data_IF_994144809503
#
_entry.id   IF_994144809503
#
_cell.length_a   1.000
_cell.length_b   1.000
_cell.length_c   1.000
_cell.angle_alpha   90.00
_cell.angle_beta   90.00
_cell.angle_gamma   90.00
#
_symmetry.space_group_name_H-M   'P 1'
#
loop_
_entity.id
_entity.type
_entity.pdbx_description
1 polymer ?
#
# COMPACT_ATOMS: atom_id res chain seq x y z
N UNK A 1 14.69 10.70 52.03
CA UNK A 1 13.85 11.53 51.93
C UNK A 1 13.75 12.45 50.63
N UNK A 2 12.37 11.75 49.51
CA UNK A 2 12.30 12.32 48.20
C UNK A 2 11.67 13.47 48.12
N UNK A 3 12.10 14.77 47.86
CA UNK A 3 12.05 15.85 47.92
C UNK A 3 10.65 16.36 46.80
N UNK A 4 10.33 15.61 45.74
CA UNK A 4 9.67 15.87 44.57
C UNK A 4 8.75 15.23 43.93
N UNK A 5 7.66 14.47 44.66
CA UNK A 5 6.43 13.18 44.12
C UNK A 5 5.71 13.45 43.15
N UNK A 6 5.62 14.88 43.18
CA UNK A 6 4.27 16.07 42.69
C UNK A 6 4.82 16.65 41.31
N UNK A 7 5.66 16.75 40.91
CA UNK A 7 6.93 17.81 39.81
C UNK A 7 6.47 17.18 38.48
N UNK A 8 5.20 17.97 37.81
CA UNK A 8 5.45 17.87 36.37
C UNK A 8 6.69 17.54 35.29
N UNK A 9 7.37 18.32 35.32
CA UNK A 9 8.65 18.90 34.92
C UNK A 9 9.60 17.55 34.79
N UNK A 10 8.97 17.00 35.61
CA UNK A 10 9.83 15.42 36.27
C UNK A 10 9.37 13.92 35.22
N UNK A 11 8.32 13.91 35.16
CA UNK A 11 7.68 13.29 34.15
C UNK A 11 7.91 13.21 32.60
N UNK A 12 9.19 12.36 32.27
CA UNK A 12 8.85 12.46 30.82
C UNK A 12 8.27 11.93 30.27
N UNK A 13 7.25 12.36 29.15
CA UNK A 13 6.33 11.48 28.59
C UNK A 13 7.01 10.90 27.15
N UNK A 14 7.08 9.87 26.86
CA UNK A 14 7.77 8.73 25.55
C UNK A 14 6.31 8.68 25.04
N UNK A 15 6.31 9.07 23.33
CA UNK A 15 4.80 8.92 23.02
C UNK A 15 5.53 8.03 21.66
N UNK A 16 5.39 6.88 21.67
CA UNK A 16 5.75 6.13 19.96
C UNK A 16 4.52 6.19 19.77
N UNK A 17 4.46 6.35 17.88
CA UNK A 17 3.66 5.78 17.26
C UNK A 17 3.81 5.04 16.19
N UNK A 18 3.13 4.00 15.43
CA UNK A 18 3.75 3.65 14.45
C UNK A 18 3.74 4.03 13.29
N UNK A 19 4.34 4.14 12.04
CA UNK A 19 4.33 4.85 11.52
C UNK A 19 4.35 4.36 10.11
N UNK A 20 3.71 4.58 8.83
CA UNK A 20 3.85 3.93 7.60
C UNK A 20 5.10 4.72 6.81
N UNK A 21 6.11 3.93 6.25
CA UNK A 21 7.40 4.25 5.23
C UNK A 21 6.68 5.55 4.73
N UNK A 22 7.38 6.53 4.21
CA UNK A 22 6.89 7.43 3.25
C UNK A 22 6.84 7.17 1.87
N UNK A 23 7.77 6.20 1.67
CA UNK A 23 8.03 5.78 -0.22
C UNK A 23 6.66 4.56 -0.10
N UNK A 24 6.37 4.10 0.98
CA UNK A 24 4.48 3.11 0.87
C UNK A 24 3.61 3.77 1.06
N UNK A 25 3.64 5.35 1.67
CA UNK A 25 2.63 6.15 1.07
C UNK A 25 2.96 6.39 -0.36
N UNK A 26 3.54 7.53 -0.79
CA UNK A 26 3.88 7.98 -1.89
C UNK A 26 3.27 7.05 -3.06
N UNK A 27 3.97 5.45 -2.98
CA UNK A 27 3.31 4.93 -4.04
C UNK A 27 1.45 4.68 -3.62
N UNK A 28 0.64 4.84 -2.98
CA UNK A 28 -0.11 4.53 -3.11
C UNK A 28 -0.94 3.32 -2.96
N UNK A 29 -0.18 2.35 -2.87
CA UNK A 29 -0.98 1.10 -2.23
C UNK A 29 -2.21 0.79 -1.62
N UNK A 30 -2.80 0.64 -2.23
CA UNK A 30 -4.40 -0.06 -1.43
C UNK A 30 -4.56 1.69 -0.90
N UNK A 31 -4.89 2.97 -0.98
CA UNK A 31 -5.28 4.11 -0.73
C UNK A 31 -5.75 4.07 -1.26
N UNK A 32 -6.73 3.87 -2.68
CA UNK A 32 -7.42 4.44 -3.56
C UNK A 32 -6.64 6.00 -4.75
N UNK A 33 -5.24 5.30 -4.59
CA UNK A 33 -4.43 6.87 -4.99
C UNK A 33 -4.14 6.14 -6.53
N UNK A 34 -5.05 7.36 -7.30
CA UNK A 34 -5.64 7.06 -9.10
C UNK A 34 -3.83 7.41 -9.60
N UNK A 35 -3.51 6.98 -10.58
CA UNK A 35 -2.89 7.19 -11.60
C UNK A 35 -2.80 7.33 -13.36
N UNK A 36 -2.38 8.07 -14.10
CA UNK A 36 -2.42 8.00 -15.13
C UNK A 36 -1.22 6.89 -15.70
N UNK A 37 -1.76 6.54 -16.86
CA UNK A 37 -0.29 5.61 -17.47
C UNK A 37 1.46 6.39 -17.74
N UNK A 38 0.86 7.20 -17.91
CA UNK A 38 2.26 8.28 -17.72
C UNK A 38 2.89 8.78 -16.99
N UNK A 39 2.29 9.36 -15.61
CA UNK A 39 2.23 9.24 -14.21
C UNK A 39 3.39 8.41 -13.20
N UNK A 40 2.74 6.91 -13.57
CA UNK A 40 2.54 5.65 -12.80
C UNK A 40 4.19 5.92 -13.64
N UNK A 41 4.27 5.33 -14.66
CA UNK A 41 5.48 5.39 -15.38
C UNK A 41 6.95 5.90 -14.93
N UNK A 42 6.47 7.20 -14.86
CA UNK A 42 7.60 8.41 -14.71
C UNK A 42 7.70 8.24 -13.21
N UNK A 43 6.97 7.80 -12.27
CA UNK A 43 7.31 7.79 -10.69
C UNK A 43 8.37 6.52 -10.66
N UNK A 44 7.64 5.25 -10.63
CA UNK A 44 8.42 4.13 -11.16
C UNK A 44 9.85 4.64 -11.91
N UNK A 45 10.08 4.82 -12.89
CA UNK A 45 11.52 5.28 -13.30
C UNK A 45 12.45 6.00 -12.43
N UNK A 46 11.81 6.69 -11.51
CA UNK A 46 12.28 7.61 -10.46
C UNK A 46 12.57 6.89 -9.19
N UNK A 47 11.96 5.92 -8.78
CA UNK A 47 11.67 5.41 -7.97
C UNK A 47 12.32 3.77 -7.99
N UNK A 48 13.25 3.62 -8.65
CA UNK A 48 14.02 2.38 -9.13
C UNK A 48 14.56 1.47 -8.31
N UNK A 49 14.84 2.08 -6.89
CA UNK A 49 16.06 1.70 -6.17
C UNK A 49 14.87 0.35 -5.44
N UNK A 50 13.64 0.41 -5.71
CA UNK A 50 12.93 -0.34 -5.01
C UNK A 50 12.26 -1.49 -5.69
N UNK A 51 13.08 -1.72 -7.16
CA UNK A 51 13.08 -3.16 -7.92
C UNK A 51 14.31 -3.55 -7.59
N UNK A 52 13.99 -5.32 -7.47
CA UNK A 52 15.28 -6.18 -7.90
C UNK A 52 15.94 -6.09 -8.75
N UNK A 53 14.70 -6.28 -10.37
CA UNK A 53 15.51 -6.15 -11.33
C UNK A 53 15.15 -4.87 -12.16
N UNK A 54 16.51 -4.12 -12.52
CA UNK A 54 16.56 -2.82 -12.78
C UNK A 54 15.71 -3.41 -14.40
N UNK A 55 15.99 -4.26 -14.79
CA UNK A 55 15.38 -4.55 -16.53
C UNK A 55 13.86 -4.60 -16.12
N UNK A 56 13.16 -5.55 -15.29
CA UNK A 56 11.33 -5.68 -14.82
C UNK A 56 11.22 -4.15 -14.81
N UNK A 57 12.00 -3.13 -14.42
CA UNK A 57 11.48 -1.82 -13.82
C UNK A 57 11.88 -1.08 -15.21
N UNK A 58 12.72 -1.02 -16.14
CA UNK A 58 12.66 -0.40 -17.03
C UNK A 58 11.43 -1.38 -18.38
N UNK A 59 11.54 -2.45 -18.38
CA UNK A 59 10.10 -2.95 -19.20
C UNK A 59 8.72 -2.42 -18.80
N UNK A 60 8.89 -2.25 -17.21
CA UNK A 60 7.28 -1.67 -16.81
C UNK A 60 7.31 -0.03 -17.08
N UNK A 61 8.07 0.55 -16.97
CA UNK A 61 8.26 1.82 -17.15
C UNK A 61 7.86 1.81 -19.00
N UNK A 62 8.64 1.30 -19.48
CA UNK A 62 8.34 1.14 -21.21
C UNK A 62 6.81 0.94 -21.66
N UNK A 63 6.50 0.07 -21.12
CA UNK A 63 4.57 -0.93 -21.10
C UNK A 63 4.05 0.67 -20.82
N UNK A 64 4.10 1.11 -19.32
CA UNK A 64 3.41 2.38 -18.91
C UNK A 64 3.40 3.69 -19.78
N UNK A 65 4.55 3.88 -20.17
CA UNK A 65 5.21 4.85 -20.93
C UNK A 65 4.42 4.69 -22.87
N UNK A 66 4.38 3.66 -23.26
CA UNK A 66 3.46 3.17 -24.37
C UNK A 66 2.37 2.65 -24.05
N UNK A 67 1.38 2.83 -23.27
CA UNK A 67 0.46 2.06 -22.89
C UNK A 67 -0.64 2.21 -24.00
N UNK A 68 -0.90 0.63 -24.10
CA UNK A 68 -2.23 0.37 -25.15
C UNK A 68 -3.24 -0.07 -24.56
N UNK A 69 -4.38 -0.04 -24.83
CA UNK A 69 -5.46 -1.26 -23.73
C UNK A 69 -6.42 -0.83 -25.21
N UNK A 70 -7.22 -2.43 -25.27
CA UNK A 70 -8.38 -2.43 -25.60
C UNK A 70 -9.45 -2.28 -25.27
N UNK A 71 -10.48 -1.41 -24.46
CA UNK A 71 -11.00 -1.51 -23.88
C UNK A 71 -13.03 -2.54 -24.68
N UNK A 72 -12.64 -3.77 -24.44
CA UNK A 72 -13.60 -4.72 -24.90
C UNK A 72 -15.22 -4.30 -23.83
N UNK A 73 -15.74 -3.22 -24.22
CA UNK A 73 -17.19 -3.33 -23.56
C UNK A 73 -18.43 -4.52 -23.73
N UNK A 74 -17.49 -5.54 -23.36
CA UNK A 74 -18.55 -6.49 -23.52
C UNK A 74 -20.00 -6.73 -22.41
N UNK A 75 -21.07 -6.60 -22.75
CA UNK A 75 -22.83 -5.89 -21.81
C UNK A 75 -23.00 -7.67 -22.12
N UNK A 76 -22.72 -8.22 -20.99
CA UNK A 76 -23.72 -9.38 -20.90
C UNK A 76 -25.16 -9.33 -20.52
N UNK A 77 -25.51 -9.42 -20.99
CA UNK A 77 -27.80 -9.07 -20.28
C UNK A 77 -27.69 -10.20 -20.48
N UNK A 78 -27.66 -11.06 -19.41
CA UNK A 78 -28.43 -11.99 -18.95
C UNK A 78 -29.33 -11.31 -18.27
N UNK A 79 -30.73 -11.53 -19.08
CA UNK A 79 -32.11 -10.76 -19.04
C UNK A 79 -32.48 -13.00 -18.23
N UNK A 80 -32.18 -13.02 -17.15
CA UNK A 80 -32.99 -13.71 -16.07
C UNK A 80 -34.46 -13.56 -15.52
N UNK A 81 -35.62 -14.03 -16.25
CA UNK A 81 -36.67 -13.74 -16.23
C UNK A 81 -37.67 -13.42 -15.17
N UNK A 82 -36.78 -13.12 -13.96
CA UNK A 82 -37.12 -12.64 -12.45
C UNK A 82 -36.18 -11.79 -11.88
N UNK A 83 -37.01 -10.55 -12.07
CA UNK A 83 -36.94 -9.37 -10.97
C UNK A 83 -35.80 -8.49 -10.41
N UNK A 84 -34.76 -9.19 -10.84
CA UNK A 84 -32.98 -8.97 -10.07
C UNK A 84 -32.24 -8.32 -11.08
N UNK A 85 -32.17 -7.40 -11.46
CA UNK A 85 -31.19 -6.59 -12.96
C UNK A 85 -30.04 -6.29 -11.89
N UNK A 86 -28.94 -7.61 -12.54
CA UNK A 86 -27.61 -7.17 -11.45
C UNK A 86 -26.68 -7.13 -13.37
N UNK A 87 -26.56 -5.90 -13.42
CA UNK A 87 -25.70 -5.61 -14.75
C UNK A 87 -23.99 -5.74 -14.02
N UNK A 88 -23.93 -6.72 -14.62
CA UNK A 88 -21.98 -7.28 -14.36
C UNK A 88 -21.55 -6.46 -15.42
N UNK A 89 -21.16 -5.01 -15.42
CA UNK A 89 -20.36 -4.23 -15.89
C UNK A 89 -18.59 -5.07 -15.55
N UNK A 90 -18.77 -5.81 -16.71
CA UNK A 90 -17.10 -6.54 -16.52
C UNK A 90 -16.26 -5.98 -17.96
N UNK A 91 -16.05 -4.88 -17.24
CA UNK A 91 -14.83 -4.05 -18.59
C UNK A 91 -13.86 -4.50 -18.22
N UNK A 92 -13.62 -5.90 -19.40
CA UNK A 92 -12.22 -6.31 -19.67
C UNK A 92 -11.34 -5.62 -20.36
N UNK A 93 -10.24 -4.93 -19.50
CA UNK A 93 -9.16 -3.75 -20.13
C UNK A 93 -7.83 -4.75 -20.46
N UNK A 94 -7.83 -5.17 -22.20
CA UNK A 94 -6.61 -6.10 -22.09
C UNK A 94 -5.61 -4.88 -22.80
N UNK A 95 -4.92 -5.24 -21.86
CA UNK A 95 -3.33 -3.89 -21.86
C UNK A 95 -2.25 -4.63 -22.24
N UNK A 96 -1.28 -3.87 -22.29
CA UNK A 96 0.51 -4.07 -22.84
C UNK A 96 0.74 -4.28 -21.21
N UNK A 97 0.17 -3.99 -19.82
CA UNK A 97 1.02 -4.34 -18.92
C UNK A 97 0.90 -5.44 -17.99
N UNK A 98 2.44 -5.55 -17.36
CA UNK A 98 2.13 -7.28 -16.79
C UNK A 98 0.67 -6.88 -15.58
N UNK A 99 0.38 -8.21 -15.34
CA UNK A 99 -0.52 -8.16 -14.08
C UNK A 99 -0.17 -8.31 -12.63
N UNK A 100 1.09 -8.20 -12.59
CA UNK A 100 1.58 -7.42 -11.69
C UNK A 100 3.26 -7.20 -11.43
N UNK A 101 3.66 -6.37 -10.41
CA UNK A 101 5.14 -6.39 -10.25
C UNK A 101 5.35 -6.10 -9.14
N UNK A 102 6.73 -6.53 -8.47
CA UNK A 102 7.14 -6.64 -7.18
C UNK A 102 8.29 -5.31 -7.07
N UNK A 103 7.80 -4.89 -5.72
CA UNK A 103 8.39 -3.89 -4.96
C UNK A 103 9.07 -4.19 -3.94
N UNK A 104 10.30 -3.97 -3.31
CA UNK A 104 11.20 -4.28 -1.80
C UNK A 104 11.44 -2.43 -0.84
N UNK A 105 10.16 -2.86 -0.76
CA UNK A 105 10.50 -1.58 1.01
C UNK A 105 9.65 -2.39 2.01
N UNK A 106 10.07 -1.83 3.44
CA UNK A 106 9.08 -2.04 4.72
C UNK A 106 7.85 -1.10 4.32
N UNK A 107 6.80 -1.49 5.19
CA UNK A 107 5.87 -0.77 5.18
C UNK A 107 5.89 0.12 5.84
N UNK A 108 6.29 -0.06 7.78
CA UNK A 108 6.40 0.74 8.47
C UNK A 108 7.82 1.00 8.53
N UNK A 109 8.01 2.36 9.26
CA UNK A 109 9.40 3.29 9.25
C UNK A 109 10.16 2.02 10.44
N UNK A 110 11.22 1.25 10.23
CA UNK A 110 12.26 0.84 10.83
C UNK A 110 11.87 -0.41 11.03
N UNK A 111 11.16 -0.95 10.44
CA UNK A 111 11.30 -2.94 10.04
C UNK A 111 11.88 -3.25 8.48
N UNK A 112 12.08 -4.48 8.38
CA UNK A 112 12.81 -4.53 7.63
C UNK A 112 12.29 -4.69 6.31
N UNK A 113 13.10 -4.89 5.12
CA UNK A 113 12.49 -4.63 3.29
C UNK A 113 11.71 -5.57 3.09
N UNK A 114 10.50 -5.76 2.62
CA UNK A 114 10.06 -7.06 2.20
C UNK A 114 9.37 -6.69 0.68
N UNK A 115 9.37 -7.85 0.26
CA UNK A 115 9.08 -8.16 -1.25
C UNK A 115 7.27 -7.50 -1.40
N UNK A 116 7.07 -6.92 -1.57
CA UNK A 116 5.27 -6.58 -1.72
C UNK A 116 4.78 -6.64 -3.19
N UNK A 117 3.90 -8.16 -3.42
CA UNK A 117 3.03 -8.07 -4.92
C UNK A 117 2.77 -6.82 -5.09
N UNK A 118 2.33 -6.08 -6.24
CA UNK A 118 1.50 -4.75 -6.59
C UNK A 118 0.84 -5.29 -7.72
N UNK A 119 -0.63 -5.51 -7.54
CA UNK A 119 -1.53 -5.74 -8.85
C UNK A 119 -1.85 -3.96 -9.54
N UNK A 120 -1.73 -3.73 -10.50
CA UNK A 120 -2.59 -2.30 -11.33
C UNK A 120 -3.81 -2.71 -11.99
N UNK A 121 -4.93 -2.45 -11.36
CA UNK A 121 -5.93 -1.99 -11.54
C UNK A 121 -6.59 -1.11 -12.43
N UNK A 122 -7.15 -1.29 -13.62
CA UNK A 122 -7.28 -0.19 -14.82
C UNK A 122 -9.09 0.42 -14.24
N UNK A 123 -8.89 1.83 -14.07
CA UNK A 123 -10.34 2.41 -14.22
C UNK A 123 -10.49 2.89 -15.20
N UNK A 124 -11.85 2.73 -15.92
CA UNK A 124 -11.92 3.58 -17.40
C UNK A 124 -13.47 4.77 -17.08
N UNK A 125 -12.79 5.71 -17.15
CA UNK A 125 -13.75 7.14 -17.04
C UNK A 125 -13.86 7.71 -18.78
N UNK A 126 -14.78 6.80 -19.43
CA UNK A 126 -14.96 7.34 -20.40
C UNK A 126 -13.93 7.15 -21.62
N UNK A 127 -13.20 7.79 -22.47
CA UNK A 127 -12.12 8.00 -22.99
C UNK A 127 -10.76 7.88 -21.98
N UNK A 128 -10.53 8.43 -21.02
CA UNK A 128 -9.43 8.22 -19.70
C UNK A 128 -9.40 6.72 -19.12
N UNK A 129 -7.91 6.32 -19.18
CA UNK A 129 -7.67 4.60 -18.41
C UNK A 129 -7.00 5.50 -17.42
N UNK A 130 -7.45 5.39 -16.45
CA UNK A 130 -6.33 5.75 -15.25
C UNK A 130 -6.14 4.19 -14.30
N UNK A 131 -5.41 3.93 -13.35
CA UNK A 131 -4.55 2.83 -12.33
C UNK A 131 -4.68 3.40 -11.05
N UNK A 132 -5.26 2.03 -10.45
CA UNK A 132 -5.12 2.00 -8.96
C UNK A 132 -4.17 0.82 -8.61
N UNK A 133 -3.12 1.12 -7.70
CA UNK A 133 -2.47 -0.27 -6.87
C UNK A 133 -3.19 -0.71 -5.95
N UNK A 134 -3.20 -1.98 -6.24
CA UNK A 134 -3.18 -3.11 -5.10
C UNK A 134 -3.03 -4.04 -4.78
N UNK A 135 -2.42 -4.51 -3.37
CA UNK A 135 -1.62 -5.53 -2.84
C UNK A 135 -2.56 -6.56 -1.99
N UNK A 136 -3.08 -7.46 -2.32
CA UNK A 136 -3.54 -8.25 -0.79
C UNK A 136 -2.22 -8.17 0.39
N UNK A 137 -1.21 -8.73 -0.33
CA UNK A 137 -0.06 -9.26 0.13
C UNK A 137 0.12 -8.01 1.43
N UNK A 138 0.33 -7.06 1.37
CA UNK A 138 0.38 -5.95 1.93
C UNK A 138 -0.41 -5.94 2.66
N UNK A 139 -2.00 -5.66 1.97
CA UNK A 139 -2.85 -5.41 3.31
C UNK A 139 -2.95 -6.70 4.53
N UNK A 140 -2.75 -7.80 4.10
CA UNK A 140 -3.01 -9.28 5.03
C UNK A 140 -1.48 -8.61 6.11
N UNK A 141 -0.39 -8.47 5.57
CA UNK A 141 0.88 -7.75 6.48
C UNK A 141 0.85 -6.69 7.44
N UNK A 142 -0.10 -5.87 7.20
CA UNK A 142 -0.49 -4.68 7.70
C UNK A 142 -1.24 -5.07 8.47
N UNK A 143 -2.32 -5.52 8.88
CA UNK A 143 -3.17 -6.49 9.58
C UNK A 143 -2.24 -7.01 10.53
N UNK A 144 -1.36 -7.90 10.15
CA UNK A 144 -0.74 -9.09 11.18
C UNK A 144 0.24 -8.37 11.66
N UNK A 145 0.80 -7.22 10.95
CA UNK A 145 2.51 -6.44 11.85
C UNK A 145 1.87 -5.35 12.97
N UNK A 146 0.23 -4.59 12.52
CA UNK A 146 0.04 -3.83 13.34
C UNK A 146 0.08 -4.01 14.59
N UNK A 147 -0.72 -4.91 14.98
CA UNK A 147 -0.86 -5.44 16.58
C UNK A 147 0.60 -6.15 17.55
N UNK A 148 1.47 -6.82 16.45
CA UNK A 148 2.18 -7.80 16.81
C UNK A 148 3.41 -6.81 17.17
N UNK A 149 3.53 -5.21 16.08
CA UNK A 149 5.12 -4.50 16.15
C UNK A 149 4.20 -3.71 17.57
N UNK A 150 3.07 -3.23 17.90
CA UNK A 150 3.14 -2.20 19.13
C UNK A 150 3.68 -3.23 20.91
N UNK A 151 3.44 -4.68 20.51
CA UNK A 151 3.32 -5.86 21.50
C UNK A 151 4.41 -5.98 21.84
N UNK A 152 5.41 -6.05 20.78
CA UNK A 152 7.21 -6.69 20.95
C UNK A 152 7.48 -5.26 21.59
N UNK A 153 7.23 -3.89 20.94
CA UNK A 153 7.85 -3.08 21.47
C UNK A 153 7.20 -2.67 22.85
N UNK A 154 6.10 -2.65 23.34
CA UNK A 154 5.75 -3.01 24.76
C UNK A 154 6.19 -3.67 25.54
N UNK A 155 6.66 -4.79 25.36
CA UNK A 155 7.81 -6.03 26.06
C UNK A 155 8.99 -5.72 26.01
N UNK A 156 9.42 -5.22 25.34
CA UNK A 156 11.00 -4.90 25.34
C UNK A 156 10.99 -3.19 26.40
N UNK A 157 9.92 -2.01 26.42
CA UNK A 157 9.64 -1.46 27.44
C UNK A 157 9.21 -1.24 28.88
N UNK A 158 8.48 -3.30 29.19
CA UNK A 158 8.77 -4.02 30.28
C UNK A 158 9.96 -4.22 30.90
N UNK A 159 10.39 -4.76 30.04
CA UNK A 159 12.07 -5.65 29.69
C UNK A 159 13.16 -4.12 30.86
N UNK A 160 13.03 -3.24 29.72
CA UNK A 160 14.27 -2.32 30.37
C UNK A 160 13.94 -1.34 31.81
N UNK A 161 12.51 -1.32 31.43
CA UNK A 161 11.67 -0.10 32.65
C UNK A 161 10.30 -0.47 33.23
N UNK A 162 10.01 -1.83 34.02
CA UNK A 162 9.02 -2.41 34.46
C UNK A 162 8.32 -1.39 35.60
N UNK A 163 8.75 -0.29 35.66
CA UNK A 163 8.24 0.67 36.70
C UNK A 163 7.28 1.60 36.24
N UNK A 164 7.37 1.58 34.39
CA UNK A 164 7.16 2.40 33.62
C UNK A 164 5.30 2.14 33.52
N UNK A 165 4.41 3.13 33.80
CA UNK A 165 2.91 2.71 33.35
C UNK A 165 2.95 2.95 31.90
N UNK A 166 2.52 2.06 31.33
CA UNK A 166 2.29 2.10 30.17
C UNK A 166 0.55 2.65 29.90
N UNK A 167 0.49 3.34 29.10
CA UNK A 167 -1.35 3.52 28.33
C UNK A 167 -1.47 3.43 27.25
N UNK A 168 -2.40 2.14 27.15
CA UNK A 168 -2.74 2.06 25.54
C UNK A 168 -3.73 3.06 24.74
N UNK A 169 -3.91 3.99 24.13
CA UNK A 169 -5.06 4.64 23.51
C UNK A 169 -5.65 4.64 21.94
#
# INVERSE_FOLDING_TARGET
MITNEADEYTRGKVVGKLAYNPKFVEFGINSGKVWTPTELGLFIKMNRAFFADRMENMKLVSSLMNFTADVNNKIDRAVKENGNRTDNFAQVVNSNLPESFTVQMPIFKGLPSESIEVETFAQVNGREVSFVLLSPGAQATLEDLRDKVIDEQLEQVKEIAPEIAIIEV
#
